data_IF_077115327879
#
_entry.id   IF_077115327879
#
_cell.length_a   1.000
_cell.length_b   1.000
_cell.length_c   1.000
_cell.angle_alpha   90.00
_cell.angle_beta   90.00
_cell.angle_gamma   90.00
#
_symmetry.space_group_name_H-M   'P 1'
#
loop_
_entity.id
_entity.type
_entity.pdbx_description
1 polymer ?
#
# COMPACT_ATOMS: atom_id res chain seq x y z
N UNK A 1 7.05 9.82 -9.86
CA UNK A 1 6.64 8.89 -8.63
C UNK A 1 6.68 9.76 -7.55
N UNK A 2 6.13 10.03 -6.51
CA UNK A 2 6.10 11.15 -5.73
C UNK A 2 5.91 10.15 -4.39
N UNK A 3 6.96 10.42 -3.35
CA UNK A 3 7.48 10.12 -2.20
C UNK A 3 7.39 10.76 -0.82
N UNK A 4 6.66 10.63 0.50
CA UNK A 4 6.78 11.57 1.10
C UNK A 4 7.47 10.51 1.94
N UNK A 5 8.03 11.06 2.99
CA UNK A 5 8.36 10.82 4.52
C UNK A 5 7.36 10.65 5.21
N UNK A 6 6.83 9.82 5.83
CA UNK A 6 5.76 9.80 7.02
C UNK A 6 6.24 8.83 8.66
N UNK A 7 5.80 9.62 9.51
CA UNK A 7 6.50 8.15 10.60
C UNK A 7 5.24 7.13 10.90
N UNK A 8 5.75 6.12 11.20
CA UNK A 8 5.14 5.04 11.39
C UNK A 8 4.05 5.03 12.31
N UNK A 9 4.47 5.45 13.38
CA UNK A 9 3.85 5.36 15.07
C UNK A 9 2.55 6.11 14.48
N UNK A 10 2.32 7.29 13.98
CA UNK A 10 1.29 8.08 13.58
C UNK A 10 0.23 7.36 12.76
N UNK A 11 0.83 6.95 11.45
CA UNK A 11 0.25 6.25 10.48
C UNK A 11 0.29 4.95 10.33
N UNK A 12 0.38 3.88 11.49
CA UNK A 12 0.22 2.53 11.47
C UNK A 12 -1.77 2.29 11.18
N UNK A 13 -2.40 3.23 11.33
CA UNK A 13 -3.48 3.12 10.90
C UNK A 13 -3.97 2.91 9.59
N UNK A 14 -3.15 3.86 8.95
CA UNK A 14 -3.35 4.36 7.14
C UNK A 14 -2.85 3.48 6.89
N UNK A 15 -1.38 2.77 7.38
CA UNK A 15 -0.63 1.65 6.76
C UNK A 15 -1.37 0.55 6.61
N UNK A 16 -2.36 0.13 7.50
CA UNK A 16 -3.15 -0.95 7.21
C UNK A 16 -4.03 -0.92 6.46
N UNK A 17 -4.82 0.14 5.75
CA UNK A 17 -5.76 0.92 4.93
C UNK A 17 -4.98 0.19 3.62
N UNK A 18 -3.91 0.78 3.69
CA UNK A 18 -2.51 0.89 2.34
C UNK A 18 -2.41 -0.95 1.60
N UNK A 19 -1.92 -1.60 2.66
CA UNK A 19 -2.21 -3.02 2.85
C UNK A 19 -2.95 -3.64 2.36
N UNK A 20 -4.59 -2.99 2.45
CA UNK A 20 -5.50 -3.54 2.18
C UNK A 20 -5.88 -2.82 0.79
N UNK A 21 -5.64 -1.79 0.33
CA UNK A 21 -5.43 -1.23 -1.19
C UNK A 21 -4.63 -2.19 -2.31
N UNK A 22 -3.36 -2.66 -1.49
CA UNK A 22 -2.36 -3.13 -2.16
C UNK A 22 -2.50 -4.77 -2.68
N UNK A 23 -3.63 -5.22 -1.73
CA UNK A 23 -3.79 -6.58 -1.76
C UNK A 23 -5.04 -6.61 -2.94
N UNK A 24 -5.85 -5.64 -3.00
CA UNK A 24 -6.71 -5.73 -4.18
C UNK A 24 -6.22 -5.26 -5.34
N UNK A 25 -5.24 -3.80 -5.46
CA UNK A 25 -5.60 -3.17 -6.77
C UNK A 25 -5.85 -1.84 -6.60
N UNK A 26 -6.97 -1.15 -5.29
CA UNK A 26 -7.79 -0.46 -5.40
C UNK A 26 -6.64 0.45 -5.08
N UNK A 27 -7.70 1.98 -5.54
CA UNK A 27 -6.26 3.24 -5.41
C UNK A 27 -6.56 3.12 -3.52
N UNK A 28 -5.39 4.24 -3.27
CA UNK A 28 -5.65 3.81 -1.85
C UNK A 28 -6.62 5.38 -1.29
N UNK A 29 -6.99 5.26 -0.18
CA UNK A 29 -8.07 6.29 0.42
C UNK A 29 -8.48 7.61 0.15
N UNK A 30 -6.93 7.95 -0.13
CA UNK A 30 -7.21 9.58 -0.16
C UNK A 30 -7.58 9.90 -1.42
N UNK A 31 -7.06 9.14 -2.88
CA UNK A 31 -7.20 9.57 -4.17
C UNK A 31 -8.50 9.23 -4.46
N UNK A 32 -8.90 9.32 -5.46
CA UNK A 32 -10.24 9.24 -6.17
C UNK A 32 -10.60 7.68 -6.59
N UNK A 33 -11.55 6.80 -6.78
CA UNK A 33 -11.89 5.66 -6.53
C UNK A 33 -11.53 4.96 -7.88
N UNK A 34 -10.52 5.03 -8.65
CA UNK A 34 -10.41 4.48 -9.94
C UNK A 34 -10.06 3.48 -10.08
N UNK A 35 -9.40 2.83 -9.29
CA UNK A 35 -9.33 1.13 -9.36
C UNK A 35 -8.73 0.27 -10.71
N UNK A 36 -8.37 1.05 -11.33
CA UNK A 36 -7.49 0.57 -12.60
C UNK A 36 -6.78 -0.46 -12.15
N UNK A 37 -5.80 -0.92 -11.44
CA UNK A 37 -4.74 -1.61 -11.27
C UNK A 37 -5.51 -3.17 -11.02
N UNK A 38 -6.61 -2.97 -10.61
CA UNK A 38 -7.33 -4.48 -9.87
C UNK A 38 -7.42 -5.54 -11.12
N UNK A 39 -7.03 -5.28 -12.13
CA UNK A 39 -7.14 -6.34 -13.45
C UNK A 39 -5.37 -6.68 -14.09
N UNK A 40 -4.60 -5.92 -13.76
CA UNK A 40 -3.70 -5.71 -14.29
C UNK A 40 -2.14 -7.40 -13.97
N UNK A 41 -1.85 -7.72 -14.62
CA UNK A 41 -1.44 -9.13 -14.37
C UNK A 41 0.29 -9.00 -13.91
N UNK A 42 1.47 -7.88 -14.17
CA UNK A 42 2.24 -7.75 -13.64
C UNK A 42 2.02 -6.81 -12.90
N UNK A 43 1.39 -6.37 -11.32
CA UNK A 43 1.05 -5.57 -10.69
C UNK A 43 2.33 -5.54 -9.53
N UNK A 44 3.12 -4.39 -8.56
CA UNK A 44 3.79 -5.18 -7.47
C UNK A 44 2.38 -5.70 -6.09
N UNK A 45 2.82 -6.48 -6.01
CA UNK A 45 2.11 -7.30 -4.69
C UNK A 45 2.38 -7.29 -3.20
N UNK A 46 1.49 -7.85 -2.22
CA UNK A 46 2.11 -7.70 -0.92
C UNK A 46 3.46 -9.53 -1.29
N UNK A 47 3.56 -10.08 -1.91
CA UNK A 47 4.50 -10.67 -2.45
C UNK A 47 6.09 -10.43 -2.68
N UNK A 48 5.28 -9.32 -3.39
CA UNK A 48 7.34 -8.71 -3.83
C UNK A 48 7.54 -7.86 -2.34
N UNK A 49 7.14 -7.27 -1.21
CA UNK A 49 7.38 -6.78 -0.48
C UNK A 49 8.77 -7.23 0.31
N UNK A 50 9.55 -6.29 0.36
CA UNK A 50 10.86 -6.63 1.28
C UNK A 50 10.76 -6.32 2.80
N UNK A 51 11.88 -6.67 3.34
CA UNK A 51 11.63 -6.65 5.06
C UNK A 51 11.17 -4.93 5.30
N UNK A 52 11.65 -4.13 5.15
CA UNK A 52 11.39 -2.67 5.23
C UNK A 52 9.79 -2.37 4.45
N UNK A 53 9.57 -2.68 3.48
CA UNK A 53 7.98 -2.21 2.92
C UNK A 53 7.17 -3.32 4.08
N UNK A 54 7.58 -4.29 4.61
CA UNK A 54 6.38 -4.91 5.25
C UNK A 54 6.39 -4.91 6.62
N UNK A 55 7.37 -3.91 7.18
CA UNK A 55 7.42 -2.97 8.35
C UNK A 55 6.41 -1.74 8.68
N UNK A 56 6.88 -0.85 6.59
CA UNK A 56 6.16 0.19 6.72
C UNK A 56 4.86 0.04 7.18
N UNK A 57 4.26 -1.40 6.47
CA UNK A 57 2.84 -1.64 6.35
C UNK A 57 2.53 -2.21 7.87
N UNK A 58 2.96 -2.49 8.74
CA UNK A 58 2.54 -2.97 9.82
C UNK A 58 2.67 -4.68 10.16
N UNK A 59 3.24 -5.13 8.79
CA UNK A 59 3.26 -7.04 8.85
C UNK A 59 4.42 -7.41 9.58
N UNK A 60 4.89 -6.70 9.97
CA UNK A 60 6.27 -7.13 11.01
C UNK A 60 6.97 -6.40 12.18
#
# INVERSE_FOLDING_TARGET
>A
MYILRADVRENLAYAKKVKAALETGASPGDFPREDYEKTWQDRFTVADLNIHGKRALGMA
#
